data_IF_784505320359
#
_entry.id   IF_784505320359
#
_cell.length_a   1.000
_cell.length_b   1.000
_cell.length_c   1.000
_cell.angle_alpha   90.00
_cell.angle_beta   90.00
_cell.angle_gamma   90.00
#
_symmetry.space_group_name_H-M   'P 1'
#
loop_
_entity.id
_entity.type
_entity.pdbx_description
1 polymer ?
#
# COMPACT_ATOMS: atom_id res chain seq x y z
N UNK A 1 23.25 -3.93 -8.89
CA UNK A 1 21.85 -3.19 -8.43
C UNK A 1 20.23 -3.40 -9.46
N UNK A 2 19.43 -4.39 -8.46
CA UNK A 2 18.39 -4.20 -9.57
C UNK A 2 17.20 -3.40 -10.07
N UNK A 3 16.69 -3.62 -10.59
CA UNK A 3 15.62 -2.68 -11.00
C UNK A 3 14.99 -2.35 -9.79
N UNK A 4 14.36 -0.80 -9.88
CA UNK A 4 13.77 0.08 -8.37
C UNK A 4 12.68 0.79 -8.84
N UNK A 5 11.88 1.02 -10.29
CA UNK A 5 11.32 1.61 -11.31
C UNK A 5 10.59 0.26 -12.13
N UNK A 6 9.34 0.78 -12.20
CA UNK A 6 8.24 -0.37 -12.89
C UNK A 6 7.06 0.33 -13.45
N UNK A 7 7.13 0.12 -14.47
CA UNK A 7 5.66 0.55 -15.32
C UNK A 7 4.78 -0.72 -16.20
N UNK A 8 3.63 -0.76 -15.96
CA UNK A 8 2.80 -1.74 -16.17
C UNK A 8 1.78 -0.94 -17.06
N UNK A 9 1.55 -1.12 -18.38
CA UNK A 9 0.55 -0.90 -19.35
C UNK A 9 -0.42 -1.55 -19.46
N UNK A 10 -1.97 -1.00 -18.87
CA UNK A 10 -3.43 -1.88 -19.34
C UNK A 10 -3.59 -0.95 -20.67
N UNK A 11 -3.46 -1.44 -22.14
CA UNK A 11 -3.91 -0.91 -23.16
C UNK A 11 -5.76 -0.86 -22.81
N UNK A 12 -6.05 0.50 -23.83
CA UNK A 12 -7.12 0.48 -23.24
C UNK A 12 -8.51 -0.47 -24.46
N UNK A 13 -7.84 -0.92 -24.96
CA UNK A 13 -8.41 -1.87 -25.64
C UNK A 13 -8.82 -3.58 -24.53
N UNK A 14 -7.25 -3.63 -23.88
CA UNK A 14 -7.54 -4.72 -22.97
C UNK A 14 -8.66 -4.33 -22.02
N UNK A 15 -8.30 -2.79 -21.00
CA UNK A 15 -9.35 -2.67 -20.26
C UNK A 15 -10.72 -2.58 -20.21
N UNK A 16 -11.13 -2.07 -21.78
CA UNK A 16 -12.25 -2.44 -22.50
C UNK A 16 -13.12 -3.83 -22.14
N UNK A 17 -12.05 -4.97 -22.52
CA UNK A 17 -12.41 -5.79 -22.70
C UNK A 17 -12.59 -6.80 -21.04
N UNK A 18 -11.98 -6.79 -20.48
CA UNK A 18 -12.21 -6.53 -18.88
C UNK A 18 -13.16 -6.28 -18.42
N UNK A 19 -14.24 -4.93 -19.11
CA UNK A 19 -15.04 -4.39 -18.63
C UNK A 19 -16.38 -4.88 -18.81
N UNK A 20 -16.02 -5.56 -20.37
CA UNK A 20 -17.33 -6.59 -21.08
C UNK A 20 -17.53 -7.28 -20.75
N UNK A 21 -15.94 -8.16 -20.33
CA UNK A 21 -16.42 -9.78 -19.93
C UNK A 21 -16.45 -9.74 -18.57
N UNK A 22 -16.90 -8.64 -18.18
CA UNK A 22 -17.08 -9.13 -16.26
C UNK A 22 -15.99 -9.47 -15.67
N UNK A 23 -14.64 -9.11 -16.04
CA UNK A 23 -14.19 -9.80 -15.18
C UNK A 23 -14.04 -9.04 -13.64
N UNK A 24 -14.49 -9.86 -12.64
CA UNK A 24 -14.75 -9.49 -11.71
C UNK A 24 -13.14 -9.36 -10.95
N UNK A 25 -12.18 -9.76 -11.09
CA UNK A 25 -10.83 -9.25 -10.76
C UNK A 25 -9.62 -9.31 -11.87
N UNK A 26 -8.99 -8.42 -11.50
CA UNK A 26 -7.51 -8.24 -12.42
C UNK A 26 -6.48 -8.56 -11.35
N UNK A 27 -5.19 -9.02 -11.17
CA UNK A 27 -4.22 -8.71 -10.87
C UNK A 27 -3.07 -8.31 -11.78
N UNK A 28 -2.46 -6.89 -11.35
CA UNK A 28 -0.84 -6.33 -12.07
C UNK A 28 0.00 -7.25 -10.55
N UNK A 29 0.87 -8.10 -11.47
CA UNK A 29 1.93 -8.74 -10.02
C UNK A 29 3.18 -8.03 -11.03
N UNK A 30 3.82 -7.39 -9.47
CA UNK A 30 5.61 -6.72 -10.30
C UNK A 30 6.16 -7.56 -9.64
N UNK A 31 6.86 -8.56 -9.91
CA UNK A 31 7.57 -9.64 -9.27
C UNK A 31 7.39 -9.80 -7.82
N UNK A 32 8.48 -9.28 -7.07
CA UNK A 32 8.64 -9.70 -5.59
C UNK A 32 8.34 -8.70 -4.69
N UNK A 33 7.78 -7.46 -5.88
CA UNK A 33 7.70 -5.84 -4.99
C UNK A 33 6.46 -5.85 -4.33
N UNK A 34 5.47 -5.67 -5.78
CA UNK A 34 4.17 -5.29 -5.30
C UNK A 34 2.85 -6.07 -6.30
N UNK A 35 1.95 -6.51 -5.73
CA UNK A 35 0.79 -7.02 -6.45
C UNK A 35 -0.64 -5.95 -5.99
N UNK A 36 -0.89 -5.57 -7.46
CA UNK A 36 -2.19 -4.89 -7.37
C UNK A 36 -3.55 -5.36 -7.59
N UNK A 37 -4.89 -5.74 -7.06
CA UNK A 37 -5.61 -6.52 -7.68
C UNK A 37 -6.89 -5.36 -7.50
N UNK A 38 -7.60 -4.99 -9.16
CA UNK A 38 -8.54 -4.52 -9.47
C UNK A 38 -9.67 -5.23 -9.55
N UNK A 39 -10.87 -4.79 -8.60
CA UNK A 39 -12.17 -5.17 -8.65
C UNK A 39 -12.93 -4.92 -10.10
N UNK A 40 -13.78 -5.04 -10.40
CA UNK A 40 -14.51 -4.71 -11.84
C UNK A 40 -15.21 -3.67 -11.48
N UNK A 41 -15.53 -2.86 -10.67
CA UNK A 41 -16.15 -1.64 -10.21
C UNK A 41 -15.27 -0.33 -10.77
N UNK A 42 -13.90 -0.65 -10.01
CA UNK A 42 -12.72 -0.39 -10.36
C UNK A 42 -12.43 -0.14 -11.52
N UNK A 43 -12.44 -1.37 -12.63
CA UNK A 43 -12.21 -1.17 -13.87
C UNK A 43 -13.19 -0.57 -14.36
N UNK A 44 -14.20 -0.24 -14.54
CA UNK A 44 -15.39 0.13 -14.74
C UNK A 44 -15.02 2.09 -14.75
N UNK A 45 -14.90 2.50 -13.37
CA UNK A 45 -14.41 3.19 -12.78
C UNK A 45 -13.13 4.16 -13.96
N UNK A 46 -11.92 3.11 -14.01
CA UNK A 46 -10.64 3.67 -14.93
C UNK A 46 -10.74 3.56 -16.14
N UNK A 47 -11.84 2.55 -16.78
CA UNK A 47 -12.11 2.69 -18.03
C UNK A 47 -13.04 3.72 -18.26
N UNK A 48 -13.91 4.83 -17.61
CA UNK A 48 -14.81 5.97 -17.57
C UNK A 48 -13.73 7.18 -17.58
N UNK A 49 -12.68 7.36 -16.90
CA UNK A 49 -12.16 8.06 -16.33
C UNK A 49 -11.09 8.21 -17.63
N UNK A 50 -10.42 7.24 -18.19
CA UNK A 50 -9.65 7.27 -19.09
C UNK A 50 -10.13 7.19 -20.73
N UNK A 51 -10.69 7.71 -20.78
CA UNK A 51 -11.35 8.04 -21.97
C UNK A 51 -10.85 7.03 -23.28
N UNK A 52 -10.76 6.09 -23.13
CA UNK A 52 -10.07 4.94 -24.37
C UNK A 52 -8.44 5.72 -24.34
N UNK A 53 -8.06 5.89 -23.05
CA UNK A 53 -6.68 6.09 -22.75
C UNK A 53 -5.70 4.49 -22.69
N UNK A 54 -4.91 4.53 -22.37
CA UNK A 54 -3.64 3.51 -21.86
C UNK A 54 -3.80 3.75 -20.42
N UNK A 55 -4.21 2.87 -19.63
CA UNK A 55 -3.79 2.70 -18.03
C UNK A 55 -2.22 2.55 -18.21
N UNK A 56 -1.18 3.45 -17.28
CA UNK A 56 -0.36 3.08 -16.51
C UNK A 56 -0.28 2.70 -15.40
N UNK A 57 0.49 1.80 -14.39
CA UNK A 57 0.55 1.80 -12.97
C UNK A 57 2.01 1.57 -13.11
N UNK A 58 2.95 2.59 -12.16
CA UNK A 58 3.81 2.87 -12.08
C UNK A 58 4.16 2.30 -10.72
N UNK A 59 5.40 1.42 -9.84
CA UNK A 59 5.66 1.33 -9.07
C UNK A 59 7.11 1.94 -8.96
N UNK A 60 7.43 2.62 -7.97
CA UNK A 60 9.08 3.07 -7.71
C UNK A 60 9.43 2.11 -6.46
N UNK A 61 10.01 2.05 -6.37
CA UNK A 61 11.14 1.29 -5.02
C UNK A 61 11.57 2.55 -3.96
N UNK A 62 11.33 2.87 -2.84
CA UNK A 62 11.61 4.00 -2.05
C UNK A 62 12.76 3.72 -0.95
N UNK A 63 14.04 3.83 -1.95
CA UNK A 63 15.43 3.62 -1.18
C UNK A 63 15.60 4.44 0.29
N UNK A 64 14.90 5.45 0.36
CA UNK A 64 15.12 6.90 1.25
C UNK A 64 14.13 7.56 1.60
N UNK A 65 13.47 7.35 2.92
CA UNK A 65 12.43 7.46 3.74
C UNK A 65 13.06 9.38 3.53
N UNK A 66 11.96 10.39 3.68
CA UNK A 66 12.42 11.52 3.85
C UNK A 66 12.02 12.25 4.67
N UNK A 67 11.09 11.60 5.44
CA UNK A 67 10.48 11.99 7.40
C UNK A 67 11.19 11.50 8.46
N UNK A 68 11.33 11.79 9.67
CA UNK A 68 12.11 11.42 10.67
C UNK A 68 10.89 9.97 11.19
N UNK A 69 9.23 10.60 10.92
CA UNK A 69 8.17 9.85 11.46
C UNK A 69 8.03 8.56 10.42
N UNK A 70 8.17 8.42 9.23
CA UNK A 70 8.55 7.89 8.39
C UNK A 70 9.51 6.71 8.52
N UNK A 71 10.45 7.00 8.98
CA UNK A 71 11.68 5.97 9.25
C UNK A 71 11.22 5.63 10.29
N UNK A 72 10.70 5.92 11.54
CA UNK A 72 10.58 5.81 12.65
C UNK A 72 9.28 4.23 11.88
N UNK A 73 8.55 4.65 11.32
CA UNK A 73 7.43 3.59 11.41
C UNK A 73 7.87 2.76 10.48
N UNK A 74 8.22 2.89 9.32
CA UNK A 74 9.03 1.72 8.88
C UNK A 74 10.05 1.24 8.90
N UNK A 75 10.97 2.04 9.02
CA UNK A 75 12.83 1.56 8.91
C UNK A 75 13.17 0.96 8.04
N UNK A 76 13.75 -0.31 7.86
CA UNK A 76 14.21 -0.71 6.93
C UNK A 76 13.66 -1.90 6.12
N UNK A 77 12.19 -1.76 6.66
CA UNK A 77 11.42 -2.78 5.51
C UNK A 77 10.62 -2.34 4.53
N UNK A 78 10.01 -2.22 3.10
CA UNK A 78 9.74 -2.32 2.05
C UNK A 78 8.88 -0.74 1.77
N UNK A 79 9.30 -0.32 1.20
CA UNK A 79 8.30 1.13 0.83
C UNK A 79 8.52 1.15 -0.76
N UNK A 80 7.14 1.65 -1.51
CA UNK A 80 7.12 1.65 -3.04
C UNK A 80 6.03 2.75 -2.89
N UNK A 81 6.30 3.71 -3.75
CA UNK A 81 5.54 4.90 -4.51
C UNK A 81 5.16 4.21 -5.70
N UNK A 82 3.63 4.26 -5.15
CA UNK A 82 2.57 4.15 -6.32
C UNK A 82 1.81 5.17 -6.91
N UNK A 83 1.97 5.04 -8.36
CA UNK A 83 1.02 6.21 -9.05
C UNK A 83 0.54 5.86 -10.27
N UNK A 84 -0.81 6.15 -10.47
CA UNK A 84 -1.92 5.47 -11.63
C UNK A 84 -1.69 6.61 -12.73
N UNK A 85 -1.45 6.58 -13.81
CA UNK A 85 -2.14 7.95 -15.13
C UNK A 85 -2.61 7.06 -16.52
N UNK A 86 -2.95 7.81 -16.81
CA UNK A 86 -4.18 7.47 -18.43
C UNK A 86 -2.81 8.55 -19.35
N UNK A 87 -2.88 7.24 -20.82
CA UNK A 87 -2.27 8.07 -22.01
C UNK A 87 -3.24 8.37 -22.93
N UNK A 88 -3.35 9.17 -22.91
CA UNK A 88 -4.57 9.60 -24.39
C UNK A 88 -3.71 10.70 -25.40
N UNK A 89 -3.83 10.98 -26.63
CA UNK A 89 -3.22 11.22 -27.79
C UNK A 89 -1.45 11.58 -27.48
N UNK A 90 -1.21 10.77 -26.43
CA UNK A 90 0.45 10.92 -26.31
C UNK A 90 0.49 12.38 -24.93
N UNK A 91 -0.36 12.69 -24.22
CA UNK A 91 -0.85 12.94 -23.24
C UNK A 91 -1.04 12.12 -22.14
N UNK A 92 -0.06 12.28 -21.06
CA UNK A 92 -0.31 11.28 -20.03
C UNK A 92 -0.84 12.38 -18.63
N UNK A 93 -1.83 11.96 -17.63
CA UNK A 93 -2.85 12.73 -16.85
C UNK A 93 -2.56 11.86 -15.55
N UNK A 94 -2.67 12.06 -14.51
CA UNK A 94 -3.07 11.58 -13.27
C UNK A 94 -4.17 11.04 -12.94
N UNK A 95 -4.10 9.91 -12.35
CA UNK A 95 -5.16 9.33 -11.62
C UNK A 95 -5.02 9.55 -10.40
N UNK A 96 -5.21 10.66 -9.58
CA UNK A 96 -5.02 10.88 -7.77
C UNK A 96 -5.90 10.07 -6.93
N UNK A 97 -7.41 9.92 -7.55
CA UNK A 97 -7.86 8.94 -6.88
C UNK A 97 -8.91 8.08 -7.26
N UNK A 98 -10.00 6.90 -6.88
CA UNK A 98 -10.46 5.98 -7.40
C UNK A 98 -11.94 6.56 -7.47
N UNK A 99 -12.62 7.57 -7.09
CA UNK A 99 -13.32 8.37 -6.82
C UNK A 99 -14.44 7.36 -6.08
N UNK A 100 -13.87 7.13 -4.55
CA UNK A 100 -14.32 5.92 -3.67
C UNK A 100 -14.64 4.64 -4.66
N UNK A 101 -14.18 4.19 -5.40
CA UNK A 101 -13.38 2.97 -5.53
C UNK A 101 -12.47 2.78 -4.69
N UNK A 102 -11.89 1.16 -4.28
CA UNK A 102 -10.66 0.54 -3.94
C UNK A 102 -9.98 -0.07 -4.71
N UNK A 103 -8.69 -0.09 -4.83
CA UNK A 103 -7.86 -1.55 -5.31
C UNK A 103 -7.06 -1.97 -4.05
N UNK A 104 -6.92 -3.27 -3.92
CA UNK A 104 -6.14 -4.40 -3.05
C UNK A 104 -4.68 -3.98 -3.61
N UNK A 105 -3.91 -3.84 -2.45
CA UNK A 105 -2.22 -3.53 -2.96
C UNK A 105 -1.70 -4.88 -1.64
N UNK A 106 -1.07 -5.57 -1.99
CA UNK A 106 -0.20 -6.62 -1.37
C UNK A 106 1.09 -6.16 -1.66
N UNK A 107 2.08 -5.60 -0.30
CA UNK A 107 3.41 -5.32 -0.48
C UNK A 107 4.33 -6.87 0.50
N UNK A 108 4.89 -7.40 -0.42
CA UNK A 108 5.81 -8.52 -0.03
C UNK A 108 6.45 -8.12 1.09
N UNK A 109 6.65 -9.40 2.25
CA UNK A 109 7.78 -8.90 3.27
C UNK A 109 7.97 -10.14 3.99
N UNK A 110 8.93 -10.32 4.66
CA UNK A 110 9.39 -11.74 5.46
C UNK A 110 9.53 -11.26 6.44
N UNK A 111 8.75 -11.34 7.56
CA UNK A 111 8.59 -10.87 9.62
C UNK A 111 10.46 -10.71 9.57
N UNK A 112 11.18 -10.11 9.87
CA UNK A 112 12.55 -10.22 10.74
C UNK A 112 12.44 -11.31 12.07
N UNK A 113 13.34 -11.36 12.55
CA UNK A 113 13.70 -12.04 13.40
C UNK A 113 12.88 -11.19 14.84
N UNK A 114 12.37 -11.65 15.80
CA UNK A 114 11.49 -11.11 16.75
C UNK A 114 9.96 -9.99 16.38
N UNK A 115 9.94 -9.83 14.71
CA UNK A 115 8.88 -9.33 14.99
C UNK A 115 7.44 -10.46 15.06
N UNK A 116 6.39 -9.88 15.43
CA UNK A 116 4.81 -10.59 15.76
C UNK A 116 3.91 -10.03 14.30
N UNK A 117 3.70 -10.68 13.42
CA UNK A 117 2.91 -10.56 12.20
C UNK A 117 1.54 -9.62 12.74
N UNK A 118 1.54 -10.05 14.05
CA UNK A 118 -0.14 -8.95 14.29
C UNK A 118 0.16 -7.54 14.25
N UNK A 119 1.43 -7.42 14.55
CA UNK A 119 2.10 -5.76 14.67
C UNK A 119 2.72 -5.25 13.66
N UNK A 120 2.65 -5.94 12.52
CA UNK A 120 2.71 -5.03 10.73
C UNK A 120 1.50 -4.57 10.06
N UNK A 121 1.55 -3.49 9.96
CA UNK A 121 0.82 -2.87 9.15
C UNK A 121 1.14 -2.04 7.68
N UNK A 122 0.45 -1.86 7.00
CA UNK A 122 0.70 -0.98 5.83
C UNK A 122 0.54 0.32 6.24
N UNK A 123 1.35 0.94 5.60
CA UNK A 123 1.35 2.60 6.24
C UNK A 123 1.20 3.57 5.26
N UNK A 124 0.70 4.83 5.03
CA UNK A 124 0.95 5.63 3.64
C UNK A 124 1.85 6.74 4.38
N UNK A 125 2.08 7.36 3.72
CA UNK A 125 3.02 8.45 3.51
C UNK A 125 2.82 9.41 2.10
N UNK A 126 2.27 10.58 2.93
CA UNK A 126 2.13 11.83 2.51
C UNK A 126 3.25 12.55 1.68
N UNK A 127 3.25 13.38 1.00
CA UNK A 127 3.96 14.42 0.08
C UNK A 127 5.18 15.03 1.27
N UNK A 128 4.27 15.37 2.42
CA UNK A 128 4.90 16.25 3.24
C UNK A 128 5.90 15.22 4.61
N UNK A 129 5.57 13.87 4.35
CA UNK A 129 6.27 13.05 4.72
C UNK A 129 5.68 12.13 6.21
N UNK A 130 4.22 12.90 6.27
CA UNK A 130 3.33 12.50 8.00
C UNK A 130 3.19 11.27 7.04
N UNK A 131 2.90 10.08 8.42
CA UNK A 131 2.43 8.74 8.68
C UNK A 131 1.19 8.34 8.40
N UNK A 132 0.71 7.95 8.00
CA UNK A 132 -1.00 7.17 8.36
C UNK A 132 -0.71 5.61 8.37
N UNK A 133 -1.19 5.30 9.38
CA UNK A 133 -1.37 3.70 9.55
C UNK A 133 -2.42 3.37 8.96
N UNK A 134 -2.89 2.74 8.30
CA UNK A 134 -3.81 1.73 7.81
C UNK A 134 -4.03 0.98 8.48
N UNK A 135 -5.12 1.13 9.58
CA UNK A 135 -5.51 -0.14 10.77
C UNK A 135 -6.61 -1.06 10.00
N UNK A 136 -7.04 -1.01 8.99
CA UNK A 136 -7.58 -2.45 8.33
C UNK A 136 -6.62 -3.47 7.13
N UNK A 137 -5.21 -2.77 7.51
CA UNK A 137 -4.77 -4.07 6.80
C UNK A 137 -4.07 -4.61 8.09
N UNK A 138 -3.33 -5.73 7.23
CA UNK A 138 -3.12 -7.17 8.32
C UNK A 138 -2.03 -7.72 7.16
N UNK A 139 -0.96 -8.63 7.83
CA UNK A 139 -0.04 -9.28 7.66
C UNK A 139 -0.57 -11.27 6.89
N UNK A 140 -0.55 -11.28 5.88
CA UNK A 140 -0.80 -12.19 5.75
C UNK A 140 0.56 -13.32 5.23
N UNK A 141 -0.17 -14.65 5.95
CA UNK A 141 1.06 -15.41 6.31
C UNK A 141 1.22 -16.62 5.01
N UNK A 142 0.16 -16.72 4.21
CA UNK A 142 0.16 -17.70 2.52
C UNK A 142 0.72 -16.70 1.83
N UNK A 143 0.40 -15.46 1.94
CA UNK A 143 1.00 -14.37 0.56
C UNK A 143 2.32 -13.98 1.08
N UNK A 144 2.73 -14.50 2.26
CA UNK A 144 3.91 -13.34 2.67
C UNK A 144 4.01 -11.93 2.66
N UNK A 145 2.81 -11.27 3.34
CA UNK A 145 2.62 -10.21 2.22
C UNK A 145 1.88 -9.56 3.53
N UNK A 146 1.74 -8.11 3.67
CA UNK A 146 0.85 -7.15 4.36
C UNK A 146 -0.37 -6.54 2.76
N UNK A 147 -1.43 -6.75 3.34
CA UNK A 147 -2.88 -6.67 2.60
C UNK A 147 -3.30 -5.53 3.23
N UNK A 148 -3.96 -4.77 2.09
CA UNK A 148 -4.58 -3.62 2.64
C UNK A 148 -5.52 -2.95 1.29
N UNK A 149 -6.63 -2.26 1.19
CA UNK A 149 -7.44 -1.42 0.65
C UNK A 149 -6.72 0.35 0.54
N UNK A 150 -7.24 0.72 -0.55
CA UNK A 150 -6.88 2.08 -0.28
C UNK A 150 -7.70 2.60 -2.11
N UNK A 151 -7.73 3.47 -2.11
CA UNK A 151 -8.76 4.69 -3.27
C UNK A 151 -7.94 6.04 -3.68
N UNK A 152 -6.51 5.65 -3.51
CA UNK A 152 -5.91 6.66 -4.31
C UNK A 152 -4.41 6.20 -4.05
N UNK A 153 -3.45 6.93 -4.97
CA UNK A 153 -1.86 6.35 -5.17
C UNK A 153 -0.77 7.46 -4.66
N UNK A 154 0.18 6.50 -4.03
CA UNK A 154 1.24 7.32 -3.50
C UNK A 154 2.07 6.30 -2.48
N UNK A 155 2.64 7.21 -1.68
CA UNK A 155 4.23 6.11 -0.93
C UNK A 155 3.48 5.17 0.19
N UNK A 156 3.61 3.86 0.16
CA UNK A 156 2.98 2.89 1.02
C UNK A 156 4.06 1.76 1.26
N UNK A 157 4.19 1.77 2.83
CA UNK A 157 5.49 0.70 3.02
C UNK A 157 4.41 0.00 3.83
N UNK A 158 5.62 -1.23 4.58
CA UNK A 158 5.49 -2.07 5.79
C UNK A 158 5.89 -1.85 6.83
N UNK A 159 4.84 -1.37 7.83
CA UNK A 159 5.10 -0.62 9.07
C UNK A 159 5.03 -1.74 10.11
N UNK A 160 5.83 -1.09 11.33
CA UNK A 160 5.71 -1.95 12.52
C UNK A 160 5.49 -1.16 13.49
N UNK A 161 4.28 -1.81 14.15
CA UNK A 161 4.17 -1.31 15.37
C UNK A 161 4.54 -2.15 16.91
N UNK A 162 5.48 -1.23 17.40
CA UNK A 162 6.42 -1.96 18.44
C UNK A 162 5.25 -2.37 19.37
N UNK A 163 5.02 -3.47 19.83
CA UNK A 163 4.40 -3.48 21.59
C UNK A 163 4.62 -2.95 22.30
N UNK A 164 3.82 -2.22 23.11
CA UNK A 164 3.55 -1.65 24.05
C UNK A 164 4.77 -2.49 25.44
N UNK A 165 5.62 -1.43 26.04
CA UNK A 165 6.33 -2.59 26.57
C UNK A 165 5.44 -2.98 28.03
N UNK A 166 6.22 -4.53 28.23
CA UNK A 166 5.37 -5.03 29.04
C UNK A 166 6.41 -4.87 30.22
N UNK A 167 5.38 -4.06 30.94
CA UNK A 167 5.96 -3.38 32.16
C UNK A 167 5.54 -4.90 33.59
N UNK A 168 6.76 -5.47 33.69
CA UNK A 168 6.49 -6.68 35.19
C UNK A 168 6.30 -6.08 36.09
N UNK A 169 6.52 -4.71 36.56
CA UNK A 169 6.64 -4.20 38.25
C UNK A 169 5.50 -3.55 38.32
N UNK A 170 4.24 -3.53 37.20
CA UNK A 170 3.21 -2.57 37.54
C UNK A 170 2.26 -3.47 38.20
N UNK A 171 2.17 -4.74 38.51
CA UNK A 171 0.40 -5.23 38.60
C UNK A 171 -0.25 -4.61 39.80
N UNK A 172 0.48 -4.05 40.47
CA UNK A 172 0.04 -3.28 41.67
C UNK A 172 -0.15 -2.33 41.88
N UNK A 173 0.25 -1.31 40.94
CA UNK A 173 0.35 0.11 40.55
C UNK A 173 -0.94 0.52 40.45
N UNK A 174 -1.18 1.83 41.23
CA UNK A 174 -2.06 2.61 41.30
C UNK A 174 -2.58 3.43 39.49
N UNK A 175 -1.35 3.87 39.25
CA UNK A 175 -1.59 3.78 37.86
C UNK A 175 -0.97 3.02 36.67
N UNK A 176 -0.82 1.69 37.15
CA UNK A 176 -0.90 0.69 35.83
C UNK A 176 -1.96 1.06 34.17
N UNK A 177 -3.30 1.47 34.25
CA UNK A 177 -4.07 1.65 33.25
C UNK A 177 -3.41 2.80 32.74
N UNK A 178 -2.90 3.96 33.51
CA UNK A 178 -2.54 5.09 32.54
C UNK A 178 -0.92 4.22 32.23
N UNK A 179 -0.51 4.29 32.74
CA UNK A 179 0.89 3.35 32.21
C UNK A 179 0.95 2.78 31.02
N UNK A 180 0.29 1.92 31.05
CA UNK A 180 -0.26 1.07 29.91
C UNK A 180 -0.85 1.87 28.50
N UNK A 181 -1.79 2.52 28.75
CA UNK A 181 -2.40 3.66 27.80
C UNK A 181 -1.31 4.35 27.66
N UNK A 182 -0.29 5.27 27.60
CA UNK A 182 0.45 6.10 27.83
C UNK A 182 1.56 5.24 26.93
N UNK A 183 2.59 4.06 27.36
CA UNK A 183 2.73 3.11 26.26
C UNK A 183 2.48 2.77 25.58
N UNK A 184 1.13 2.47 24.44
CA UNK A 184 0.60 1.61 23.61
C UNK A 184 0.38 2.99 22.03
N UNK A 185 0.96 4.22 22.86
CA UNK A 185 0.68 5.58 21.49
C UNK A 185 2.53 5.53 21.64
#
# INVERSE_FOLDING_TARGET
>A
AGQTSFNVTIKAQTLDLLVKENVRQFTVAIDHLVSVNIGLDTLKQLDSVSAGGDIILRVDKVDALRSTEAKAAIGTRPAYDLSLVYLSSGKETPIANLNGHTISVRLPYTPAKGEQTGNLYAVYVDDAGKVEWITKSSYNASLKAVVFETGHFSVYGVGYKNPAPAFTDIHNHWAADNILFAASR
#
